data_IF_717575003479
#
_entry.id   IF_717575003479
#
_cell.length_a   1.000
_cell.length_b   1.000
_cell.length_c   1.000
_cell.angle_alpha   90.00
_cell.angle_beta   90.00
_cell.angle_gamma   90.00
#
_symmetry.space_group_name_H-M   'P 1'
#
loop_
_entity.id
_entity.type
_entity.pdbx_description
1 polymer ?
#
# COMPACT_ATOMS: atom_id res chain seq x y z
N UNK A 1 -12.84 -8.40 -15.43
CA UNK A 1 -12.43 -7.31 -15.09
C UNK A 1 -12.91 -6.98 -13.24
N UNK A 2 -12.06 -6.62 -12.32
CA UNK A 2 -12.31 -6.52 -11.00
C UNK A 2 -12.62 -4.98 -11.15
N UNK A 3 -13.31 -4.01 -10.17
CA UNK A 3 -12.94 -2.90 -9.68
C UNK A 3 -11.83 -2.39 -9.26
N UNK A 4 -10.67 -3.62 -9.37
CA UNK A 4 -9.39 -3.29 -8.70
C UNK A 4 -8.42 -2.98 -9.86
N UNK A 5 -8.76 -3.75 -10.54
CA UNK A 5 -7.69 -4.15 -12.37
C UNK A 5 -8.22 -4.32 -13.42
N UNK A 6 -8.26 -3.19 -14.11
CA UNK A 6 -8.65 -3.17 -15.73
C UNK A 6 -7.98 -3.35 -16.64
N UNK A 7 -6.70 -3.74 -16.05
CA UNK A 7 -5.19 -3.83 -17.68
C UNK A 7 -4.90 -2.82 -18.25
N UNK A 8 -5.40 -1.21 -18.06
CA UNK A 8 -5.45 -0.24 -18.58
C UNK A 8 -4.84 0.90 -17.75
N UNK A 9 -4.40 0.62 -16.52
CA UNK A 9 -3.62 1.54 -15.78
C UNK A 9 -2.74 0.84 -14.78
N UNK A 10 -1.15 1.04 -14.23
CA UNK A 10 -0.53 0.94 -13.56
C UNK A 10 -0.98 0.66 -12.33
N UNK A 11 -0.91 -0.60 -11.75
CA UNK A 11 -1.40 -0.85 -10.37
C UNK A 11 -0.13 -0.27 -9.17
N UNK A 12 -0.87 0.72 -7.90
CA UNK A 12 -0.15 1.33 -7.17
C UNK A 12 -0.11 0.78 -5.79
N UNK A 13 0.92 0.39 -5.35
CA UNK A 13 0.88 -0.56 -3.98
C UNK A 13 1.96 0.44 -3.15
N UNK A 14 1.39 0.62 -1.64
CA UNK A 14 2.48 1.31 -1.12
C UNK A 14 3.16 0.05 -0.38
N UNK A 15 4.57 0.02 -0.75
CA UNK A 15 5.44 -1.01 -0.55
C UNK A 15 5.91 -1.38 1.15
N UNK A 16 4.97 -1.88 1.89
CA UNK A 16 5.41 -1.83 3.46
C UNK A 16 4.72 -1.09 3.70
N UNK A 17 3.71 -0.20 3.95
CA UNK A 17 2.83 1.23 3.89
C UNK A 17 4.22 2.75 3.69
N UNK A 18 3.82 3.34 4.44
CA UNK A 18 4.88 4.84 3.76
C UNK A 18 6.06 4.63 4.19
N UNK A 19 6.55 3.24 3.66
CA UNK A 19 8.15 3.33 4.57
C UNK A 19 9.10 4.28 4.40
N UNK A 20 9.36 5.26 3.68
CA UNK A 20 10.00 6.19 3.59
C UNK A 20 9.98 6.97 4.35
N UNK A 21 8.71 7.46 5.53
CA UNK A 21 8.39 8.09 6.01
C UNK A 21 8.12 7.54 7.95
N UNK A 22 7.46 6.64 7.56
CA UNK A 22 7.35 5.93 8.81
C UNK A 22 7.93 4.44 8.79
N UNK A 23 8.55 3.24 10.40
CA UNK A 23 8.44 2.05 9.83
C UNK A 23 7.79 1.55 9.10
N UNK A 24 8.46 0.62 8.52
CA UNK A 24 8.05 -0.46 7.38
C UNK A 24 7.13 -1.92 8.22
N UNK A 25 5.91 -1.86 7.59
CA UNK A 25 5.42 -2.88 8.47
C UNK A 25 4.23 -2.61 9.54
N UNK A 26 4.16 -1.30 9.42
CA UNK A 26 3.39 -0.61 10.89
C UNK A 26 2.01 -0.05 10.60
N UNK A 27 1.39 -0.11 11.91
CA UNK A 27 0.00 0.55 11.58
C UNK A 27 0.65 2.29 11.15
N UNK A 28 1.44 2.43 11.57
CA UNK A 28 1.91 3.92 11.10
C UNK A 28 2.10 4.45 9.70
N UNK A 29 3.28 3.23 9.39
CA UNK A 29 3.33 3.16 8.04
C UNK A 29 2.02 2.76 6.54
N UNK A 30 1.02 2.33 7.43
CA UNK A 30 -0.08 2.00 6.37
C UNK A 30 -1.06 3.45 6.79
N UNK A 31 -1.16 4.32 7.73
CA UNK A 31 -1.92 5.11 7.98
C UNK A 31 -1.55 6.09 7.44
N UNK A 32 -0.69 6.61 6.88
CA UNK A 32 0.22 7.17 6.24
C UNK A 32 0.12 7.22 4.60
N UNK A 33 0.13 6.26 4.34
CA UNK A 33 -0.14 5.84 3.13
C UNK A 33 -1.31 5.66 2.72
N UNK A 34 -2.39 4.91 3.54
CA UNK A 34 -4.07 5.86 3.56
C UNK A 34 -4.03 7.11 3.49
N UNK A 35 -3.63 8.06 4.08
CA UNK A 35 -3.40 9.47 3.89
C UNK A 35 -3.41 10.17 2.87
N UNK A 36 -2.44 9.62 2.09
CA UNK A 36 -1.67 9.87 0.98
C UNK A 36 -2.80 9.33 -0.62
N UNK A 37 -3.76 8.50 0.02
CA UNK A 37 -4.62 8.19 -1.68
C UNK A 37 -4.33 7.21 -2.00
N UNK A 38 -3.00 6.29 -1.63
CA UNK A 38 -2.77 4.76 -2.19
C UNK A 38 -3.96 3.59 -2.03
N UNK A 39 -4.14 3.40 -3.45
CA UNK A 39 -5.17 2.80 -3.98
C UNK A 39 -5.11 0.88 -3.09
N UNK A 40 -3.51 0.96 -2.71
CA UNK A 40 -3.53 -0.40 -2.03
C UNK A 40 -2.23 -0.60 -1.04
N UNK A 41 -2.47 -1.76 -0.49
CA UNK A 41 -0.95 -1.56 1.33
C UNK A 41 -0.70 -2.72 0.60
N UNK A 42 0.47 -2.86 0.14
CA UNK A 42 1.70 -4.07 0.73
C UNK A 42 2.03 -4.57 2.18
N UNK A 43 1.86 -6.01 2.19
CA UNK A 43 2.45 -6.34 3.33
C UNK A 43 2.95 -7.53 3.82
N UNK A 44 3.82 -7.97 4.09
CA UNK A 44 4.45 -9.29 4.97
C UNK A 44 4.35 -9.57 5.49
N UNK A 45 3.89 -11.01 5.20
CA UNK A 45 3.29 -12.14 6.56
C UNK A 45 4.35 -13.05 7.13
N UNK A 46 4.71 -13.04 8.17
CA UNK A 46 5.58 -14.01 8.85
C UNK A 46 4.54 -15.31 9.65
N UNK A 47 5.53 -16.85 9.60
CA UNK A 47 4.68 -17.77 9.78
C UNK A 47 5.25 -17.56 11.83
#
# INVERSE_FOLDING_TARGET
>A
MSLFYNGNSPLLFAHRGASTTAPENTISAYTEAIKRGVPALEIDVIR
#
